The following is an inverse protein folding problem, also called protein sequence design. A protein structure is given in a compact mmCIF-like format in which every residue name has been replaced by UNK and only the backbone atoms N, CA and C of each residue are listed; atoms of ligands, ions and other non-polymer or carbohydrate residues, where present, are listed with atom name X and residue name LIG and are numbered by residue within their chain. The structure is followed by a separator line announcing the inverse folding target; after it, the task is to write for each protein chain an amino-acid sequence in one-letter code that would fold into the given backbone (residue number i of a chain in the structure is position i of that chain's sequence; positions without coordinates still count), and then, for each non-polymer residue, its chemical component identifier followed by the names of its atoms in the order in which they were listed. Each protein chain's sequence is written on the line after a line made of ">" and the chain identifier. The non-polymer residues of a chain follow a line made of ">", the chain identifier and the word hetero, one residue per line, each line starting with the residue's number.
data_IF_260395570584
#
_entry.id   IF_260395570584
#
_cell.length_a   1.000
_cell.length_b   1.000
_cell.length_c   1.000
_cell.angle_alpha   90.00
_cell.angle_beta   90.00
_cell.angle_gamma   90.00
#
_symmetry.space_group_name_H-M   'P 1'
#
loop_
_entity.id
_entity.type
_entity.pdbx_description
1 polymer ?
#
# COMPACT_ATOMS: atom_id res chain seq x y z
N UNK A 1 18.43 8.05 -26.09
CA UNK A 1 18.00 9.24 -25.86
C UNK A 1 17.61 8.90 -23.95
N UNK A 2 19.38 9.47 -23.43
CA UNK A 2 19.04 9.75 -22.13
C UNK A 2 18.24 10.42 -21.25
N UNK A 3 17.42 9.72 -20.49
CA UNK A 3 16.15 10.21 -19.28
C UNK A 3 16.42 11.07 -18.11
N UNK A 4 18.41 10.44 -17.51
CA UNK A 4 18.88 11.15 -16.28
C UNK A 4 18.69 9.77 -15.13
N UNK A 5 17.94 10.14 -13.86
CA UNK A 5 18.17 10.02 -12.62
C UNK A 5 17.10 9.73 -12.08
N UNK A 6 16.74 9.28 -11.42
CA UNK A 6 15.87 9.16 -10.33
C UNK A 6 16.99 9.56 -8.57
N UNK A 7 17.41 10.84 -8.64
CA UNK A 7 18.15 11.36 -7.81
C UNK A 7 17.30 11.93 -6.48
N UNK A 8 17.56 11.96 -5.29
CA UNK A 8 17.17 12.67 -3.98
C UNK A 8 18.05 14.50 -4.17
N UNK A 9 17.51 15.34 -3.81
CA UNK A 9 18.16 16.59 -3.62
C UNK A 9 18.91 16.65 -1.91
N UNK A 10 19.67 15.57 -1.93
CA UNK A 10 20.47 15.67 -0.64
C UNK A 10 21.94 14.94 -1.24
N UNK A 11 22.84 15.84 -0.73
CA UNK A 11 24.33 16.09 -0.68
C UNK A 11 24.48 15.47 0.68
N UNK A 12 24.62 13.93 0.13
CA UNK A 12 24.82 12.89 1.17
C UNK A 12 26.66 13.02 1.46
N UNK A 13 27.03 13.64 0.53
CA UNK A 13 28.96 13.92 1.01
C UNK A 13 29.12 14.96 1.73
N UNK A 14 28.61 15.97 2.05
CA UNK A 14 28.51 16.87 2.50
C UNK A 14 27.62 16.53 4.02
N UNK A 15 27.02 15.68 4.05
CA UNK A 15 26.31 14.94 5.50
C UNK A 15 27.27 14.53 6.19
N UNK A 16 27.88 13.42 5.44
CA UNK A 16 29.38 12.37 5.70
C UNK A 16 30.20 13.65 6.46
N UNK A 17 30.68 14.45 5.84
CA UNK A 17 31.93 15.50 6.63
C UNK A 17 31.22 16.09 7.40
N UNK A 18 30.17 16.44 7.66
CA UNK A 18 29.65 17.52 8.74
C UNK A 18 28.96 16.88 9.71
N UNK A 19 28.70 15.33 10.05
CA UNK A 19 28.11 14.56 11.00
C UNK A 19 29.20 14.35 12.25
N UNK A 20 29.19 14.33 13.26
CA UNK A 20 30.38 13.71 14.35
C UNK A 20 30.12 12.36 14.89
N UNK A 21 29.05 11.47 14.10
CA UNK A 21 28.65 10.14 14.24
C UNK A 21 28.87 9.52 13.48
N UNK A 22 30.05 8.67 13.64
CA UNK A 22 30.83 7.99 12.81
C UNK A 22 29.85 6.79 12.28
N UNK A 23 28.80 5.97 12.78
CA UNK A 23 28.35 5.58 12.10
C UNK A 23 27.61 6.36 10.93
N UNK A 24 26.89 7.34 11.04
CA UNK A 24 25.87 8.37 10.29
C UNK A 24 26.73 8.55 9.55
N UNK A 25 27.94 8.92 9.76
CA UNK A 25 28.97 9.56 8.38
C UNK A 25 29.63 8.09 7.71
N UNK A 26 29.58 6.75 7.79
CA UNK A 26 29.31 5.78 6.96
C UNK A 26 28.39 5.14 6.16
N UNK A 27 26.83 5.74 7.15
CA UNK A 27 26.03 5.56 6.01
C UNK A 27 25.59 6.59 4.95
N UNK A 28 25.66 7.86 5.16
CA UNK A 28 25.38 9.17 4.56
C UNK A 28 27.20 8.22 3.57
N UNK A 29 28.09 8.21 3.39
CA UNK A 29 29.51 7.75 2.51
C UNK A 29 28.73 6.69 1.71
N UNK A 30 28.05 5.31 2.38
CA UNK A 30 27.16 4.08 1.29
C UNK A 30 25.93 5.11 0.58
N UNK A 31 25.64 6.12 0.93
CA UNK A 31 23.90 6.56 0.12
C UNK A 31 25.02 7.35 -0.72
N UNK A 32 26.46 8.07 -0.73
CA UNK A 32 26.59 9.35 -1.96
C UNK A 32 27.10 8.18 -2.87
N UNK A 33 28.11 6.50 -2.40
CA UNK A 33 28.40 6.04 -3.69
C UNK A 33 27.34 5.13 -4.54
N UNK A 34 26.32 5.09 -3.96
CA UNK A 34 25.40 4.18 -5.01
C UNK A 34 24.61 5.05 -6.19
N UNK A 35 24.70 4.06 -7.04
CA UNK A 35 24.36 4.75 -8.53
C UNK A 35 22.73 4.45 -8.43
N UNK A 36 21.51 5.70 -8.65
CA UNK A 36 20.67 5.97 -8.77
C UNK A 36 19.82 5.23 -9.86
N UNK A 37 18.57 5.05 -9.61
CA UNK A 37 17.73 4.03 -10.97
C UNK A 37 17.84 5.40 -12.29
N UNK A 38 17.52 4.76 -13.28
CA UNK A 38 17.63 5.62 -14.36
C UNK A 38 16.31 5.58 -14.58
N UNK A 39 16.19 6.76 -14.90
CA UNK A 39 14.76 7.44 -15.68
C UNK A 39 14.45 6.56 -17.03
N UNK A 40 13.43 6.27 -17.02
CA UNK A 40 13.16 6.06 -18.97
C UNK A 40 11.83 6.37 -19.43
N UNK A 41 11.00 6.14 -20.23
CA UNK A 41 10.13 7.01 -21.48
C UNK A 41 8.39 7.09 -20.41
N UNK A 42 8.51 6.29 -19.57
CA UNK A 42 7.23 6.30 -18.77
C UNK A 42 7.51 7.44 -17.35
N UNK A 43 8.60 7.54 -17.60
CA UNK A 43 8.89 8.25 -15.89
C UNK A 43 8.01 9.94 -16.00
N UNK A 44 7.51 9.97 -14.94
CA UNK A 44 6.52 11.20 -15.04
C UNK A 44 5.19 10.93 -16.17
N UNK A 45 4.44 9.87 -16.48
CA UNK A 45 3.32 9.55 -17.25
C UNK A 45 2.04 10.10 -16.03
N UNK A 46 2.30 9.23 -15.36
CA UNK A 46 1.29 9.78 -14.55
C UNK A 46 1.49 11.07 -13.90
N UNK A 47 1.83 12.31 -13.97
CA UNK A 47 2.40 13.47 -13.22
C UNK A 47 0.84 14.06 -12.55
N UNK A 48 0.17 14.16 -11.70
CA UNK A 48 -0.86 14.99 -11.20
C UNK A 48 -2.03 14.03 -11.75
N UNK A 49 -1.92 12.90 -11.73
CA UNK A 49 -3.17 11.99 -12.18
C UNK A 49 -3.65 11.12 -10.52
N UNK A 50 -5.00 11.22 -10.03
CA UNK A 50 -5.19 10.48 -9.04
C UNK A 50 -4.82 8.92 -9.02
N UNK A 51 -4.11 8.47 -7.85
CA UNK A 51 -3.76 7.17 -7.35
C UNK A 51 -4.53 6.28 -6.57
N UNK A 52 -5.16 5.14 -7.02
CA UNK A 52 -5.43 3.83 -6.16
C UNK A 52 -4.46 2.94 -5.95
N UNK A 53 -4.30 3.09 -4.73
CA UNK A 53 -3.33 1.61 -4.19
C UNK A 53 -4.28 0.37 -2.72
N UNK A 54 -4.03 -0.46 -3.89
CA UNK A 54 -4.59 -1.71 -3.05
C UNK A 54 -3.38 -2.50 -2.67
N UNK A 55 -3.61 -2.80 -1.41
CA UNK A 55 -2.70 -3.47 -0.82
C UNK A 55 -3.69 -5.08 -0.63
N UNK A 56 -3.95 -6.10 -1.31
CA UNK A 56 -4.94 -7.06 -1.52
C UNK A 56 -4.21 -8.42 -0.78
N UNK A 57 -5.38 -8.71 0.54
CA UNK A 57 -5.27 -9.65 1.29
C UNK A 57 -4.96 -10.96 0.82
N UNK A 58 -4.20 -11.64 0.86
CA UNK A 58 -3.90 -13.16 0.20
C UNK A 58 -4.34 -13.55 -0.52
N UNK A 59 -3.94 -12.73 -1.79
CA UNK A 59 -3.96 -12.62 -3.00
C UNK A 59 -3.13 -13.41 -3.85
N UNK A 60 -3.63 -13.89 -5.08
CA UNK A 60 -2.87 -14.64 -5.61
C UNK A 60 -2.91 -14.21 -6.96
N UNK A 61 -1.78 -13.96 -8.43
CA UNK A 61 -2.45 -14.03 -9.65
C UNK A 61 -3.57 -15.37 -9.98
N UNK A 62 -3.49 -16.28 -9.91
CA UNK A 62 -4.15 -17.55 -10.19
C UNK A 62 -5.72 -16.94 -9.98
N UNK A 63 -6.03 -16.02 -9.14
CA UNK A 63 -7.46 -15.29 -8.44
C UNK A 63 -7.70 -14.48 -10.37
N UNK A 64 -7.00 -14.31 -10.75
CA UNK A 64 -7.15 -13.57 -12.16
C UNK A 64 -8.20 -14.62 -13.67
N UNK A 65 -9.68 -14.23 -12.95
CA UNK A 65 -10.16 -14.58 -14.49
C UNK A 65 -11.16 -13.97 -14.55
N UNK A 66 -11.44 -13.91 -16.13
CA UNK A 66 -12.54 -13.32 -16.90
C UNK A 66 -13.53 -13.61 -16.49
N UNK A 67 -13.90 -14.80 -15.65
CA UNK A 67 -15.53 -15.54 -15.58
C UNK A 67 -15.61 -14.53 -14.03
N UNK A 68 -14.75 -14.65 -12.75
CA UNK A 68 -14.83 -14.30 -11.77
C UNK A 68 -14.41 -13.11 -11.28
N UNK A 69 -13.59 -12.05 -12.34
CA UNK A 69 -12.74 -11.47 -11.63
C UNK A 69 -12.74 -10.29 -13.28
N UNK A 70 -13.57 -10.24 -13.67
CA UNK A 70 -13.56 -9.53 -14.76
C UNK A 70 -12.63 -8.07 -14.98
N UNK A 71 -12.94 -7.41 -14.21
CA UNK A 71 -12.05 -5.80 -14.08
C UNK A 71 -10.63 -6.51 -13.45
N UNK A 72 -10.16 -6.98 -12.60
CA UNK A 72 -8.80 -7.72 -12.64
C UNK A 72 -8.19 -8.12 -14.13
N UNK A 73 -9.05 -9.09 -14.52
CA UNK A 73 -8.44 -9.58 -15.65
C UNK A 73 -8.22 -8.35 -16.80
N UNK A 74 -9.58 -7.83 -17.00
CA UNK A 74 -9.36 -6.29 -18.36
C UNK A 74 -7.93 -5.28 -17.78
N UNK A 75 -7.90 -5.03 -16.36
CA UNK A 75 -6.59 -4.18 -16.06
C UNK A 75 -5.08 -4.79 -16.40
N UNK A 76 -5.35 -6.32 -16.10
CA UNK A 76 -4.14 -7.22 -16.41
C UNK A 76 -3.94 -7.47 -18.20
N UNK A 77 -4.64 -7.06 -18.95
CA UNK A 77 -4.72 -7.16 -20.18
C UNK A 77 -4.71 -5.56 -20.93
N UNK A 78 -4.77 -4.99 -20.12
CA UNK A 78 -5.03 -3.28 -20.52
C UNK A 78 -4.00 -2.37 -19.98
N UNK A 79 -3.76 -2.95 -18.70
CA UNK A 79 -2.58 -2.45 -18.46
C UNK A 79 -0.81 -2.42 -18.15
N UNK A 80 0.04 -1.96 -17.35
CA UNK A 80 1.28 -2.22 -16.92
C UNK A 80 1.48 -3.47 -16.01
N UNK A 81 1.93 -4.73 -16.54
CA UNK A 81 2.32 -6.03 -15.79
C UNK A 81 3.49 -6.28 -15.52
N UNK A 82 3.70 -6.68 -13.85
CA UNK A 82 5.19 -6.57 -13.45
C UNK A 82 5.46 -7.99 -13.05
N UNK A 83 5.65 -8.92 -14.29
CA UNK A 83 5.91 -9.85 -13.99
C UNK A 83 7.17 -10.44 -13.66
N UNK A 84 7.76 -9.69 -12.76
CA UNK A 84 8.74 -10.32 -12.08
C UNK A 84 8.73 -9.39 -10.17
N UNK A 85 7.85 -9.29 -9.94
CA UNK A 85 7.22 -8.59 -9.22
C UNK A 85 6.78 -9.58 -7.94
N UNK A 86 7.50 -9.54 -6.80
CA UNK A 86 8.35 -10.42 -5.85
C UNK A 86 7.48 -9.72 -4.61
N UNK A 87 6.99 -10.57 -3.70
CA UNK A 87 6.64 -10.39 -1.88
C UNK A 87 7.72 -10.47 -1.20
N UNK A 88 8.45 -9.91 -0.52
CA UNK A 88 9.80 -10.24 0.17
C UNK A 88 8.60 -11.18 1.58
N UNK A 89 9.47 -12.53 1.56
CA UNK A 89 9.24 -13.39 2.42
C UNK A 89 9.69 -13.62 4.16
N UNK A 90 10.16 -12.71 4.69
CA UNK A 90 11.05 -12.51 5.70
C UNK A 90 10.17 -12.31 6.97
N UNK A 91 9.36 -13.38 6.93
CA UNK A 91 8.52 -13.21 8.47
C UNK A 91 7.73 -12.18 9.06
N UNK A 92 7.69 -11.56 8.07
CA UNK A 92 6.50 -10.73 8.49
C UNK A 92 5.24 -10.44 7.51
N UNK A 93 4.34 -11.05 7.92
CA UNK A 93 3.23 -11.12 7.25
C UNK A 93 2.60 -10.08 6.33
N UNK A 94 1.31 -9.45 6.67
CA UNK A 94 0.66 -8.64 6.35
C UNK A 94 1.49 -7.19 6.50
N UNK A 95 1.93 -6.56 8.08
CA UNK A 95 2.00 -5.45 7.95
C UNK A 95 3.83 -5.89 7.18
N UNK A 96 4.84 -6.68 7.04
CA UNK A 96 5.74 -6.56 6.05
C UNK A 96 5.42 -6.23 4.57
N UNK A 97 4.52 -6.75 4.08
CA UNK A 97 4.08 -6.29 2.51
C UNK A 97 3.87 -4.92 2.58
N UNK A 98 2.82 -4.67 3.46
CA UNK A 98 2.22 -3.37 3.86
C UNK A 98 3.77 -2.12 4.15
N UNK A 99 4.78 -2.63 4.28
CA UNK A 99 5.76 -1.59 4.73
C UNK A 99 6.36 -1.41 3.46
N UNK A 100 6.81 -2.20 3.14
CA UNK A 100 7.75 -2.42 1.44
C UNK A 100 6.98 -1.74 0.41
N UNK A 101 5.55 -1.96 0.58
CA UNK A 101 4.50 -1.15 -0.90
C UNK A 101 4.48 0.35 -0.54
N UNK A 102 4.36 0.94 1.01
CA UNK A 102 4.24 2.52 1.17
C UNK A 102 5.70 3.01 1.69
N UNK A 103 6.84 2.26 1.59
CA UNK A 103 8.66 2.86 2.02
C UNK A 103 9.20 2.61 1.06
N UNK A 104 9.26 1.67 0.22
CA UNK A 104 10.74 0.80 -0.68
C UNK A 104 11.17 0.74 -0.01
N UNK A 105 11.35 0.03 1.38
CA UNK A 105 12.48 -0.82 1.68
C UNK A 105 11.56 -2.03 2.53
N UNK A 106 12.98 -2.60 2.67
CA UNK A 106 13.24 -4.08 2.90
C UNK A 106 12.68 -4.12 4.66
N UNK A 107 11.01 -4.57 4.92
CA UNK A 107 10.66 -5.08 6.45
C UNK A 107 11.74 -5.58 7.57
N UNK A 108 12.58 -5.47 8.37
CA UNK A 108 13.05 -6.38 9.05
C UNK A 108 12.61 -5.93 10.53
N UNK A 109 13.35 -6.46 11.77
CA UNK A 109 12.85 -6.10 12.95
C UNK A 109 14.04 -5.01 13.75
N UNK A 110 13.15 -4.47 14.68
CA UNK A 110 14.43 -3.29 14.70
C UNK A 110 13.85 -2.88 16.71
N UNK A 111 14.86 -3.22 16.86
CA UNK A 111 14.79 -3.20 18.57
C UNK A 111 13.38 -3.84 19.05
N UNK A 112 13.59 -4.97 18.51
CA UNK A 112 12.21 -6.12 19.11
C UNK A 112 10.51 -5.81 18.26
N UNK A 113 10.52 -4.81 17.96
CA UNK A 113 9.49 -4.38 17.13
C UNK A 113 9.63 -4.68 14.93
N UNK A 114 8.61 -5.40 14.47
CA UNK A 114 8.63 -5.17 13.52
C UNK A 114 8.80 -3.56 12.41
N UNK A 115 9.34 -3.73 11.70
CA UNK A 115 9.89 -2.26 10.91
C UNK A 115 8.62 -1.69 10.87
N UNK A 116 7.28 -2.27 10.33
CA UNK A 116 6.18 -1.38 10.04
C UNK A 116 5.72 -0.49 11.58
N UNK A 117 5.61 -1.33 12.93
CA UNK A 117 5.11 -0.57 14.41
C UNK A 117 6.57 0.37 14.45
N UNK A 118 8.08 0.20 14.21
CA UNK A 118 9.12 0.73 14.56
C UNK A 118 8.54 2.05 14.05
N UNK A 119 8.57 1.98 12.55
CA UNK A 119 7.91 3.20 11.55
C UNK A 119 7.17 4.56 12.50
N UNK A 120 6.29 4.30 13.01
CA UNK A 120 5.47 5.24 13.93
C UNK A 120 6.49 6.43 14.40
N UNK A 121 7.61 6.58 14.58
CA UNK A 121 8.45 7.04 15.54
C UNK A 121 9.08 7.83 14.67
N UNK A 122 9.95 7.45 13.65
CA UNK A 122 10.62 7.56 12.48
C UNK A 122 10.20 8.79 11.75
N UNK A 123 11.29 9.53 11.13
CA UNK A 123 11.26 10.05 10.03
C UNK A 123 11.05 9.98 9.31
N UNK A 124 10.12 9.45 8.36
CA UNK A 124 9.69 9.00 6.91
C UNK A 124 8.99 10.00 6.01
N UNK A 125 10.02 10.58 5.44
CA UNK A 125 10.12 11.71 4.61
C UNK A 125 9.84 11.16 2.99
N UNK A 126 10.21 10.30 3.08
CA UNK A 126 10.26 9.18 1.41
C UNK A 126 9.52 8.19 1.92
N UNK A 127 8.26 8.11 2.69
CA UNK A 127 7.45 7.38 2.36
C UNK A 127 6.58 7.90 1.41
N UNK A 128 5.22 6.89 0.74
CA UNK A 128 4.53 7.42 -0.18
C UNK A 128 3.69 8.23 -0.08
N UNK A 129 3.11 8.23 1.00
CA UNK A 129 1.80 8.96 1.50
C UNK A 129 2.54 10.32 1.98
N UNK A 130 3.43 10.66 2.50
CA UNK A 130 4.35 11.53 2.80
C UNK A 130 4.71 12.62 1.56
N UNK A 131 5.81 11.59 0.25
CA UNK A 131 5.39 12.64 -0.84
C UNK A 131 4.30 12.90 -1.64
N UNK A 132 3.45 12.15 -1.43
CA UNK A 132 2.31 13.16 -2.13
C UNK A 132 1.39 13.98 -1.48
N UNK A 133 1.55 13.66 -0.21
CA UNK A 133 0.80 14.81 0.78
C UNK A 133 2.13 16.42 0.53
N UNK A 134 3.04 16.02 0.50
CA UNK A 134 3.89 17.01 -0.06
C UNK A 134 3.94 17.88 -1.55
N UNK A 135 3.26 16.72 -2.59
CA UNK A 135 2.89 17.38 -4.20
C UNK A 135 1.46 17.96 -3.60
N UNK A 136 0.65 18.27 -2.90
CA UNK A 136 -0.55 18.55 -2.52
C UNK A 136 -1.58 17.91 -2.27
N UNK A 137 -1.35 16.25 -2.79
CA UNK A 137 -2.29 15.24 -2.58
C UNK A 137 -3.08 15.26 -1.45
N UNK A 138 -4.23 14.62 -1.66
CA UNK A 138 -5.31 14.49 -0.12
C UNK A 138 -4.58 13.01 -0.11
N UNK A 139 -4.37 12.70 1.10
CA UNK A 139 -3.83 10.88 1.38
C UNK A 139 -4.63 10.17 2.04
N UNK A 140 -5.96 9.63 1.79
CA UNK A 140 -6.70 9.13 3.01
C UNK A 140 -6.24 7.69 2.58
N UNK A 141 -6.80 6.62 3.68
CA UNK A 141 -6.05 5.29 3.95
C UNK A 141 -7.11 4.38 4.79
N UNK A 142 -7.64 3.29 4.31
CA UNK A 142 -8.49 2.41 5.13
C UNK A 142 -8.16 1.04 4.79
N UNK A 143 -8.25 0.74 6.15
CA UNK A 143 -7.98 -0.52 6.26
C UNK A 143 -9.78 -1.48 6.97
N UNK A 144 -10.54 -2.13 6.48
CA UNK A 144 -11.88 -2.62 6.71
C UNK A 144 -11.38 -3.54 8.41
N UNK A 145 -10.59 -3.17 9.37
CA UNK A 145 -10.66 -3.76 10.61
C UNK A 145 -10.74 -2.82 11.57
N UNK A 146 -10.37 -3.18 12.88
CA UNK A 146 -10.64 -1.96 13.89
C UNK A 146 -9.30 -0.85 13.56
N UNK A 147 -9.57 0.46 14.13
CA UNK A 147 -8.61 1.18 13.49
C UNK A 147 -7.08 0.96 14.49
N UNK A 148 -6.91 0.52 15.52
CA UNK A 148 -5.58 0.34 15.95
C UNK A 148 -5.36 -0.80 16.05
N UNK A 149 -5.95 -1.68 14.56
CA UNK A 149 -5.12 -3.18 14.52
C UNK A 149 -3.97 -3.08 13.80
N UNK A 150 -2.64 -3.35 14.19
CA UNK A 150 -1.27 -3.95 14.23
C UNK A 150 -0.51 -2.07 14.38
N UNK A 151 -1.35 -1.53 14.90
CA UNK A 151 -0.78 -0.11 15.40
C UNK A 151 -0.96 0.87 13.96
N UNK A 152 -2.09 0.41 13.23
CA UNK A 152 -2.32 1.10 12.34
C UNK A 152 -2.90 2.85 12.19
N UNK A 153 -3.12 2.97 13.56
CA UNK A 153 -3.15 4.35 14.25
C UNK A 153 -2.46 4.73 14.45
N UNK A 154 -1.16 4.48 14.71
CA UNK A 154 -0.19 5.30 14.63
C UNK A 154 1.03 5.34 13.51
N UNK A 155 1.03 4.08 12.86
CA UNK A 155 1.96 3.83 11.89
C UNK A 155 1.68 4.89 10.29
N UNK A 156 0.48 4.64 10.33
CA UNK A 156 -0.03 5.60 8.78
C UNK A 156 -0.03 6.77 8.93
N UNK A 157 -0.27 7.48 9.71
CA UNK A 157 -0.29 9.47 10.52
C UNK A 157 0.83 9.51 9.73
N UNK A 158 2.21 9.24 10.37
CA UNK A 158 3.49 9.01 10.33
C UNK A 158 3.67 8.58 8.80
N UNK A 159 3.09 8.14 8.20
CA UNK A 159 3.57 7.53 6.68
C UNK A 159 2.90 8.57 5.99
N UNK A 160 2.35 9.31 6.19
CA UNK A 160 1.42 10.87 5.94
C UNK A 160 -0.11 10.24 5.61
N UNK A 161 -0.34 9.43 5.79
CA UNK A 161 -1.81 9.04 5.21
C UNK A 161 -3.11 9.76 6.61
N UNK A 162 -4.23 9.83 6.05
CA UNK A 162 -5.32 10.53 7.19
C UNK A 162 -6.16 9.13 6.97
N UNK A 163 -5.36 7.95 8.18
CA UNK A 163 -6.08 6.82 8.24
C UNK A 163 -7.14 6.92 9.05
N UNK A 164 -8.21 5.94 8.34
CA UNK A 164 -9.62 5.18 8.95
C UNK A 164 -9.58 4.02 9.32
N UNK A 165 -10.00 3.44 9.75
CA UNK A 165 -10.92 2.24 10.31
C UNK A 165 -11.82 2.07 10.98
N UNK A 166 -12.38 0.85 11.31
CA UNK A 166 -13.90 0.04 12.43
C UNK A 166 -13.77 0.96 13.25
N UNK A 167 -14.28 1.72 14.15
CA UNK A 167 -14.28 2.68 15.57
C UNK A 167 -14.10 3.75 14.89
N UNK A 168 -13.29 4.31 14.09
CA UNK A 168 -12.50 5.85 13.79
C UNK A 168 -12.84 5.87 12.37
N UNK A 169 -13.67 6.29 12.11
CA UNK A 169 -13.91 6.56 10.44
C UNK A 169 -14.78 6.52 10.10
N UNK A 170 -14.24 4.40 9.57
CA UNK A 170 -15.11 3.73 8.70
C UNK A 170 -16.21 2.81 9.87
N UNK A 171 -17.37 2.97 9.02
CA UNK A 171 -18.65 1.98 9.53
C UNK A 171 -18.57 1.10 8.22
N UNK A 172 -19.29 0.02 8.41
CA UNK A 172 -19.47 -1.07 7.67
C UNK A 172 -20.80 -1.96 8.28
N UNK A 173 -21.51 -2.22 7.27
CA UNK A 173 -23.06 -3.02 7.85
C UNK A 173 -22.77 -4.40 8.33
N UNK A 174 -21.78 -5.38 7.81
CA UNK A 174 -21.37 -6.23 8.50
C UNK A 174 -20.28 -6.47 9.67
N UNK A 175 -19.72 -5.29 10.34
CA UNK A 175 -18.69 -5.23 11.03
C UNK A 175 -19.20 -6.13 12.40
N UNK A 176 -20.25 -6.16 12.91
CA UNK A 176 -20.88 -6.89 13.48
C UNK A 176 -21.23 -8.27 13.82
N UNK A 177 -21.44 -8.54 12.13
CA UNK A 177 -22.13 -10.13 12.05
C UNK A 177 -20.61 -11.50 11.30
N UNK A 178 -19.52 -10.54 10.96
CA UNK A 178 -19.07 -11.75 10.43
C UNK A 178 -17.45 -11.05 9.67
N UNK A 179 -16.60 -12.11 10.10
CA UNK A 179 -14.96 -11.76 9.86
C UNK A 179 -14.33 -13.18 8.29
N UNK A 180 -13.89 -12.67 7.88
CA UNK A 180 -13.46 -11.49 7.48
C UNK A 180 -14.19 -10.40 7.40
N UNK A 181 -14.25 -8.78 7.18
CA UNK A 181 -15.00 -7.81 6.21
C UNK A 181 -15.07 -7.90 4.68
N UNK A 182 -16.25 -7.25 4.67
CA UNK A 182 -15.63 -6.84 2.93
C UNK A 182 -15.38 -5.62 2.95
N UNK A 183 -14.29 -5.99 1.77
CA UNK A 183 -13.69 -5.54 1.00
C UNK A 183 -14.67 -4.49 0.42
N UNK A 184 -15.81 -4.94 -0.59
CA UNK A 184 -16.50 -4.07 -1.54
C UNK A 184 -17.27 -2.90 -0.56
N UNK A 185 -17.36 -3.13 0.40
CA UNK A 185 -18.72 -2.69 1.49
C UNK A 185 -17.62 -1.15 2.26
N UNK A 186 -16.31 -1.74 2.35
CA UNK A 186 -15.20 -0.39 2.52
C UNK A 186 -14.91 0.71 1.35
N UNK A 187 -14.78 0.01 0.11
CA UNK A 187 -14.71 0.85 -1.05
C UNK A 187 -15.96 1.63 -1.44
N UNK A 188 -17.09 0.98 -1.20
CA UNK A 188 -18.59 1.53 -1.48
C UNK A 188 -19.04 3.10 -0.35
N UNK A 189 -18.19 2.67 1.39
CA UNK A 189 -18.13 3.89 1.89
C UNK A 189 -17.31 5.13 1.68
N UNK A 190 -16.46 4.87 0.77
CA UNK A 190 -15.11 6.07 0.90
C UNK A 190 -14.96 6.38 -0.42
N UNK A 191 -14.98 5.76 -1.37
CA UNK A 191 -13.94 5.72 -2.38
C UNK A 191 -15.03 7.33 -3.21
N UNK A 192 -16.23 6.94 -2.77
CA UNK A 192 -17.19 8.44 -3.78
C UNK A 192 -16.78 9.75 -3.16
N UNK A 193 -16.43 9.97 -1.92
CA UNK A 193 -15.34 10.94 -1.20
C UNK A 193 -14.73 11.44 -1.48
N UNK A 194 -13.46 10.54 -2.29
CA UNK A 194 -12.46 11.10 -2.61
C UNK A 194 -12.76 11.57 -3.94
N UNK A 195 -13.62 10.97 -4.57
CA UNK A 195 -13.88 11.53 -6.10
C UNK A 195 -14.46 12.39 -6.23
N UNK A 196 -15.39 13.13 -5.65
CA UNK A 196 -16.50 14.32 -4.97
C UNK A 196 -15.51 15.58 -4.53
N UNK A 197 -14.76 14.78 -3.66
CA UNK A 197 -13.45 15.88 -3.12
C UNK A 197 -12.96 16.46 -4.76
N UNK A 198 -12.28 15.41 -5.30
CA UNK A 198 -11.55 15.94 -6.31
C UNK A 198 -12.14 16.52 -7.59
N UNK A 199 -13.50 16.15 -8.18
CA UNK A 199 -14.44 16.78 -8.62
C UNK A 199 -14.81 18.29 -8.68
N UNK A 200 -15.16 18.70 -6.97
CA UNK A 200 -15.09 19.81 -6.46
C UNK A 200 -14.28 20.86 -6.62
N UNK A 201 -12.81 20.25 -6.24
CA UNK A 201 -11.78 21.38 -5.74
C UNK A 201 -10.30 21.09 -6.84
N UNK A 202 -10.24 20.03 -7.81
CA UNK A 202 -9.54 19.63 -8.22
C UNK A 202 -8.37 19.43 -7.97
N UNK A 203 -8.10 19.13 -6.39
CA UNK A 203 -6.90 19.03 -5.86
C UNK A 203 -6.81 16.93 -5.89
N UNK A 204 -5.86 16.53 -6.68
CA UNK A 204 -5.65 15.24 -6.54
C UNK A 204 -5.58 14.27 -5.63
N UNK A 205 -5.81 13.04 -5.45
CA UNK A 205 -5.85 11.64 -4.48
C UNK A 205 -4.78 11.35 -4.49
N UNK A 206 -4.62 10.48 -3.73
CA UNK A 206 -4.03 8.91 -3.54
C UNK A 206 -4.79 8.59 -2.29
N UNK A 207 -5.28 7.82 -2.85
CA UNK A 207 -6.17 6.50 -1.46
C UNK A 207 -5.68 5.24 -1.31
N UNK A 208 -5.50 5.11 -0.25
CA UNK A 208 -4.71 3.83 0.11
C UNK A 208 -5.56 2.74 0.79
N UNK A 209 -5.62 1.69 0.20
CA UNK A 209 -6.53 0.41 0.72
C UNK A 209 -5.81 -0.51 1.04
N UNK A 210 -5.82 -1.17 2.37
CA UNK A 210 -5.66 -2.40 2.90
C UNK A 210 -6.83 -3.61 2.80
N UNK A 211 -7.21 -4.39 2.10
CA UNK A 211 -8.29 -5.66 2.08
C UNK A 211 -8.11 -6.05 3.18
N UNK A 212 -9.09 -6.93 2.92
CA UNK A 212 -9.03 -7.93 4.10
C UNK A 212 -10.14 -9.57 3.95
N UNK A 213 -10.73 -9.11 2.83
CA UNK A 213 -11.63 -10.69 2.52
C UNK A 213 -11.03 -11.42 2.18
N UNK A 214 -9.86 -11.43 1.93
CA UNK A 214 -8.95 -12.79 1.33
C UNK A 214 -8.34 -13.39 2.34
N UNK A 215 -8.58 -12.35 3.67
CA UNK A 215 -7.91 -13.54 5.09
C UNK A 215 -8.41 -14.95 5.34
N UNK A 216 -7.80 -15.03 5.91
CA UNK A 216 -7.93 -16.60 6.69
C UNK A 216 -7.27 -18.00 5.31
N UNK A 217 -8.06 -18.87 6.15
CA UNK A 217 -7.47 -20.24 5.36
C UNK A 217 -8.56 -20.52 4.07
N UNK A 218 -8.06 -20.48 2.65
CA UNK A 218 -9.10 -21.07 1.82
C UNK A 218 -9.97 -21.97 2.01
N UNK A 219 -11.00 -21.90 2.98
CA UNK A 219 -11.96 -23.10 2.89
C UNK A 219 -13.64 -22.11 2.84
N UNK A 220 -14.40 -22.59 3.01
CA UNK A 220 -15.90 -22.32 2.65
C UNK A 220 -16.69 -21.92 4.55
N UNK A 221 -15.81 -21.85 5.32
CA UNK A 221 -16.34 -21.73 6.74
C UNK A 221 -15.91 -20.11 7.09
N UNK A 222 -15.51 -19.41 6.14
CA UNK A 222 -14.61 -17.75 5.68
C UNK A 222 -16.04 -17.48 5.36
N UNK A 223 -16.43 -15.99 5.33
CA UNK A 223 -17.67 -15.29 5.60
C UNK A 223 -17.47 -14.79 4.25
N UNK A 224 -16.66 -14.12 3.49
CA UNK A 224 -16.44 -13.92 2.07
C UNK A 224 -16.53 -14.88 1.59
N UNK A 225 -15.49 -16.40 2.12
CA UNK A 225 -15.67 -17.33 1.06
C UNK A 225 -16.82 -17.70 1.03
N UNK A 226 -17.73 -18.19 1.78
CA UNK A 226 -19.31 -19.11 1.96
C UNK A 226 -19.97 -17.51 0.99
N UNK A 227 -20.01 -16.36 1.19
CA UNK A 227 -20.69 -15.66 0.73
C UNK A 227 -20.81 -15.88 -1.21
N UNK A 228 -19.24 -16.27 -1.76
CA UNK A 228 -19.03 -16.29 -3.11
C UNK A 228 -19.04 -17.51 -3.29
N UNK A 229 -19.25 -18.52 -2.52
CA UNK A 229 -19.36 -19.76 -3.03
C UNK A 229 -20.08 -20.64 -3.76
N UNK A 230 -21.44 -19.96 -4.36
CA UNK A 230 -22.31 -20.60 -4.92
C UNK A 230 -21.70 -20.02 -6.94
N UNK A 231 -20.94 -18.82 -6.84
CA UNK A 231 -21.03 -18.20 -7.81
C UNK A 231 -18.97 -18.97 -8.25
N UNK A 232 -18.23 -19.42 -7.23
CA UNK A 232 -17.31 -20.21 -7.54
C UNK A 232 -17.30 -21.60 -8.02
N UNK A 233 -18.07 -22.32 -7.45
CA UNK A 233 -18.58 -23.73 -7.99
C UNK A 233 -19.36 -23.35 -9.09
N UNK A 234 -20.16 -22.38 -9.67
CA UNK A 234 -20.77 -22.30 -10.65
C UNK A 234 -19.74 -22.12 -12.00
N UNK A 235 -18.29 -21.51 -11.61
CA UNK A 235 -17.39 -21.39 -12.95
C UNK A 235 -16.84 -22.39 -12.40
N UNK A 236 -16.36 -23.28 -11.39
CA UNK A 236 -15.75 -24.18 -11.30
C UNK A 236 -16.05 -25.44 -10.84
N UNK A 237 -16.73 -26.42 -11.57
CA UNK A 237 -17.63 -27.29 -10.99
C UNK A 237 -16.96 -28.35 -10.27
N UNK A 238 -15.63 -28.56 -10.94
CA UNK A 238 -15.35 -29.79 -10.36
C UNK A 238 -13.21 -29.54 -9.80
N UNK A 239 -13.82 -28.42 -9.29
CA UNK A 239 -12.60 -27.64 -8.43
C UNK A 239 -12.96 -28.26 -6.74
#
# INVERSE_FOLDING_TARGET
>A
MDYGYNMLDIDFTALAESTGDSTLASLHRYMAARTPSRQNQYTGMFAGKNLILLTAESFSPWFISQELTPTLYRLTHEGFVFSNYYQPGWGQSTTGGEFAVLTGLLPTWVGGDVSFWASRYDYMPLALGNQFRALGYQTPAWHNNTYNYYGRNATHPNLGYDYEGIGSGLTLATQDSSWPYSDLEMLEATLDSCVDAYLTTGQPFHAYYMTVSGHGSYNWGQSMAAKNRAAAEAAYPNA
#
